data_IF_663753612158
#
_entry.id   IF_663753612158
#
_cell.length_a   1.000
_cell.length_b   1.000
_cell.length_c   1.000
_cell.angle_alpha   90.00
_cell.angle_beta   90.00
_cell.angle_gamma   90.00
#
_symmetry.space_group_name_H-M   'P 1'
#
loop_
_entity.id
_entity.type
_entity.pdbx_description
1 polymer ?
#
# COMPACT_ATOMS: atom_id res chain seq x y z
N UNK A 1 -3.47 6.65 2.79
CA UNK A 1 -3.25 6.07 1.39
C UNK A 1 -4.13 6.98 0.52
N UNK A 2 -4.34 8.31 0.20
CA UNK A 2 -5.21 8.70 -0.40
C UNK A 2 -5.14 8.27 -1.96
N UNK A 3 -3.76 8.41 -3.21
CA UNK A 3 -3.50 8.53 -3.91
C UNK A 3 -4.49 6.74 -4.47
N UNK A 4 -3.88 6.05 -3.74
CA UNK A 4 -4.14 4.55 -4.43
C UNK A 4 -5.72 4.34 -4.50
N UNK A 5 -6.45 4.87 -3.58
CA UNK A 5 -7.69 4.51 -3.20
C UNK A 5 -8.59 5.54 -4.18
N UNK A 6 -7.75 6.80 -4.27
CA UNK A 6 -8.70 7.02 -5.70
C UNK A 6 -8.55 6.52 -7.36
N UNK A 7 -7.58 5.96 -7.39
CA UNK A 7 -7.01 5.17 -8.72
C UNK A 7 -8.19 4.15 -9.10
N UNK A 8 -7.84 3.24 -7.50
CA UNK A 8 -8.69 1.94 -7.56
C UNK A 8 -10.29 2.31 -7.58
N UNK A 9 -11.09 3.76 -7.08
CA UNK A 9 -12.38 4.13 -7.14
C UNK A 9 -12.61 4.46 -8.25
N UNK A 10 -11.84 5.28 -9.21
CA UNK A 10 -11.60 6.00 -10.61
C UNK A 10 -12.25 4.74 -11.79
N UNK A 11 -11.59 3.44 -11.55
CA UNK A 11 -11.45 2.69 -12.64
C UNK A 11 -12.64 1.29 -12.00
N UNK A 12 -13.81 1.76 -11.21
CA UNK A 12 -15.15 1.31 -10.64
C UNK A 12 -15.01 0.33 -9.17
N UNK A 13 -13.31 -0.01 -9.03
CA UNK A 13 -13.41 -0.66 -8.16
C UNK A 13 -13.10 -0.37 -6.35
N UNK A 14 -13.17 -1.47 -5.54
CA UNK A 14 -12.73 -0.94 -3.95
C UNK A 14 -11.77 -1.51 -3.67
N UNK A 15 -11.45 -0.64 -2.58
CA UNK A 15 -10.02 -1.19 -1.98
C UNK A 15 -9.73 -2.98 -1.55
N UNK A 16 -11.34 -3.61 -1.46
CA UNK A 16 -11.50 -5.34 -1.36
C UNK A 16 -11.23 -5.79 -2.14
N UNK A 17 -11.32 -5.60 -3.95
CA UNK A 17 -10.74 -5.75 -5.18
C UNK A 17 -9.39 -6.50 -4.88
N UNK A 18 -8.35 -5.45 -4.20
CA UNK A 18 -7.25 -5.71 -4.84
C UNK A 18 -6.59 -6.90 -4.05
N UNK A 19 -5.78 -7.68 -5.06
CA UNK A 19 -5.38 -9.00 -4.59
C UNK A 19 -3.62 -9.17 -4.21
N UNK A 20 -3.11 -8.22 -4.59
CA UNK A 20 -1.51 -7.95 -4.25
C UNK A 20 -1.05 -6.37 -3.74
N UNK A 21 -0.09 -6.23 -3.44
CA UNK A 21 0.11 -5.18 -2.79
C UNK A 21 1.97 -5.37 -2.61
N UNK A 22 2.37 -4.32 -3.84
CA UNK A 22 4.18 -4.01 -3.62
C UNK A 22 4.19 -2.96 -2.78
N UNK A 23 5.01 -3.11 -1.36
CA UNK A 23 5.44 -1.85 -0.83
C UNK A 23 7.31 -1.86 -0.61
N UNK A 24 7.45 -0.42 -0.91
CA UNK A 24 8.62 -0.35 -1.59
C UNK A 24 8.83 1.06 -0.01
N UNK A 25 9.90 0.04 1.14
CA UNK A 25 10.17 1.39 1.40
C UNK A 25 11.75 1.43 1.56
N UNK A 26 11.82 2.79 2.20
CA UNK A 26 13.09 3.00 2.34
C UNK A 26 14.17 2.98 3.60
N UNK A 27 12.99 3.10 4.57
CA UNK A 27 13.18 2.54 6.04
C UNK A 27 12.73 1.62 6.46
N UNK A 28 13.40 0.18 6.94
CA UNK A 28 12.33 -0.89 7.38
C UNK A 28 11.99 -0.73 9.03
N UNK A 29 12.17 0.45 9.37
CA UNK A 29 11.95 0.89 11.15
C UNK A 29 10.19 1.26 10.93
N UNK A 30 10.30 1.88 9.63
CA UNK A 30 8.94 2.32 9.99
C UNK A 30 7.78 1.48 9.46
N UNK A 31 7.81 -0.10 8.96
CA UNK A 31 7.05 -0.99 8.70
C UNK A 31 5.70 -1.13 10.31
N UNK A 32 5.70 -0.72 11.23
CA UNK A 32 5.07 -1.06 12.13
C UNK A 32 3.93 0.34 12.05
N UNK A 33 4.58 1.52 11.33
CA UNK A 33 3.21 2.74 10.99
C UNK A 33 2.68 2.25 9.61
N UNK A 34 3.14 1.54 9.03
CA UNK A 34 2.84 1.04 7.70
C UNK A 34 1.44 0.18 7.58
N UNK A 35 1.83 -0.60 8.62
CA UNK A 35 0.90 -2.05 9.36
C UNK A 35 -0.24 -1.44 9.44
N UNK A 36 -0.02 -0.82 10.61
CA UNK A 36 -0.98 0.01 11.21
C UNK A 36 -2.01 0.98 9.96
N UNK A 37 -1.29 1.48 9.16
CA UNK A 37 -1.93 2.19 7.56
C UNK A 37 -2.82 1.11 7.19
N UNK A 38 -1.80 0.21 6.35
CA UNK A 38 -2.54 -1.13 5.68
C UNK A 38 -3.36 -1.60 6.78
N UNK A 39 -3.48 -2.11 7.88
CA UNK A 39 -5.12 -2.59 8.35
C UNK A 39 -6.50 -1.95 8.86
N UNK A 40 -5.84 -0.52 8.41
CA UNK A 40 -7.25 0.51 8.77
C UNK A 40 -7.59 0.23 7.04
N UNK A 41 -7.23 0.31 5.63
CA UNK A 41 -7.50 0.16 4.19
C UNK A 41 -8.28 -1.27 3.42
N UNK A 42 -7.15 -1.94 4.55
CA UNK A 42 -7.58 -3.33 4.33
C UNK A 42 -7.89 -4.69 5.17
N UNK A 43 -9.69 -4.33 5.79
CA UNK A 43 -10.01 -5.09 6.72
C UNK A 43 -10.39 -6.04 6.33
N UNK A 44 -10.97 -6.41 5.90
CA UNK A 44 -11.99 -7.60 4.96
C UNK A 44 -10.84 -8.91 4.35
N UNK A 45 -10.01 -8.29 3.37
CA UNK A 45 -9.20 -8.95 2.37
C UNK A 45 -7.41 -8.53 3.08
N UNK A 46 -6.96 -9.16 3.10
CA UNK A 46 -5.43 -8.88 3.27
C UNK A 46 -4.82 -9.53 1.74
N UNK A 47 -4.60 -8.45 0.64
CA UNK A 47 -4.26 -8.57 -0.43
C UNK A 47 -2.39 -9.49 0.48
N UNK A 48 -1.69 -10.16 -0.70
CA UNK A 48 -0.57 -10.75 -1.35
C UNK A 48 0.05 -9.45 -0.63
N UNK A 49 1.04 -9.19 0.32
CA UNK A 49 2.20 -7.82 0.75
C UNK A 49 3.32 -8.84 0.07
N UNK A 50 4.20 -8.04 -0.24
CA UNK A 50 5.74 -7.93 -0.93
C UNK A 50 6.29 -6.93 -0.45
N UNK A 51 7.28 -6.51 0.52
CA UNK A 51 7.87 -5.97 0.97
C UNK A 51 9.52 -5.18 0.53
N UNK A 52 9.87 -4.32 -0.30
CA UNK A 52 10.95 -3.91 -0.47
C UNK A 52 11.73 -3.39 0.02
N UNK A 53 13.26 -3.29 0.90
CA UNK A 53 13.64 -2.63 1.22
C UNK A 53 14.67 -1.99 -0.23
N UNK A 54 14.48 -0.68 -0.60
CA UNK A 54 15.56 0.08 -1.48
C UNK A 54 16.00 1.49 -1.09
N UNK A 55 17.11 2.11 -1.50
CA UNK A 55 17.94 2.33 -1.15
C UNK A 55 17.31 4.24 -1.65
N UNK A 56 16.44 4.15 -2.46
CA UNK A 56 15.45 5.05 -2.98
C UNK A 56 14.72 5.26 -3.72
N UNK A 57 13.27 5.92 -2.93
CA UNK A 57 12.49 5.57 -4.40
C UNK A 57 12.05 6.87 -4.88
N UNK A 58 11.18 6.84 -6.19
CA UNK A 58 11.14 8.19 -6.87
C UNK A 58 10.50 9.01 -6.26
N UNK A 59 11.14 9.80 -5.89
CA UNK A 59 9.95 10.96 -5.56
C UNK A 59 9.35 11.88 -7.10
N UNK A 60 8.44 11.39 -7.13
CA UNK A 60 7.47 11.97 -8.25
C UNK A 60 7.12 13.44 -7.79
N UNK A 61 7.19 14.11 -8.54
CA UNK A 61 6.76 15.54 -7.93
C UNK A 61 5.60 16.29 -8.05
#
# INVERSE_FOLDING_TARGET
MTHIQTIVESIGHVLEDVVKVNLYVTNVSDMPIVDEVYATFFKTATPACRVVGVKHVPQGH
#
